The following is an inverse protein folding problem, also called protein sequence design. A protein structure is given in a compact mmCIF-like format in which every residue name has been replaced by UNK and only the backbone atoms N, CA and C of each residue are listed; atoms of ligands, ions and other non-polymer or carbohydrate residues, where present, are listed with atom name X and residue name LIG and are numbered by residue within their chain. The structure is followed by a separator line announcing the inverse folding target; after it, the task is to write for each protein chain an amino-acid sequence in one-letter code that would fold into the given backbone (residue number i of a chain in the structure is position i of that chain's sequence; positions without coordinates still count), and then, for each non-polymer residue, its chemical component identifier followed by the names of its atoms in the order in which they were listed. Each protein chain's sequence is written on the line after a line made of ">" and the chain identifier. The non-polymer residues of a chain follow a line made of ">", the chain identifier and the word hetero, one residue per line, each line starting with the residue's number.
data_IF_609293117995
#
_entry.id   IF_609293117995
#
_cell.length_a   1.000
_cell.length_b   1.000
_cell.length_c   1.000
_cell.angle_alpha   90.00
_cell.angle_beta   90.00
_cell.angle_gamma   90.00
#
_symmetry.space_group_name_H-M   'P 1'
#
loop_
_entity.id
_entity.type
_entity.pdbx_description
1 polymer ?
#
# COMPACT_ATOMS: atom_id res chain seq x y z
N UNK A 1 1.04 -9.21 -22.37
CA UNK A 1 2.57 -9.27 -21.80
C UNK A 1 2.55 -8.72 -20.39
N UNK A 2 2.52 -9.42 -19.31
CA UNK A 2 2.76 -9.34 -18.25
C UNK A 2 4.00 -8.12 -17.59
N UNK A 3 4.24 -7.47 -17.21
CA UNK A 3 5.15 -5.99 -16.95
C UNK A 3 5.84 -7.15 -15.84
N UNK A 4 7.41 -7.12 -15.75
CA UNK A 4 8.28 -7.39 -14.66
C UNK A 4 7.75 -6.92 -13.62
N UNK A 5 7.60 -7.00 -12.32
CA UNK A 5 7.49 -6.44 -11.22
C UNK A 5 9.13 -6.56 -10.56
N UNK A 6 9.65 -5.05 -10.22
CA UNK A 6 10.81 -5.32 -10.12
C UNK A 6 11.28 -5.85 -8.83
N UNK A 7 10.99 -6.89 -8.30
CA UNK A 7 11.71 -7.69 -7.43
C UNK A 7 11.42 -7.88 -6.05
N UNK A 8 10.83 -7.36 -5.18
CA UNK A 8 10.04 -7.04 -4.25
C UNK A 8 8.91 -7.94 -3.60
N UNK A 9 8.00 -7.73 -4.29
CA UNK A 9 7.06 -8.32 -4.46
C UNK A 9 6.04 -9.27 -5.77
N UNK A 10 5.95 -10.54 -5.96
CA UNK A 10 5.14 -11.13 -6.96
C UNK A 10 3.68 -11.11 -6.20
N UNK A 11 2.96 -10.20 -6.37
CA UNK A 11 0.89 -10.65 -6.23
C UNK A 11 1.26 -10.91 -7.56
N UNK A 12 0.94 -12.08 -7.87
CA UNK A 12 1.08 -13.40 -8.58
C UNK A 12 -0.59 -13.65 -8.65
N UNK A 13 -1.71 -12.07 -8.62
CA UNK A 13 -3.08 -12.37 -8.81
C UNK A 13 -3.61 -11.73 -9.81
N UNK A 14 -4.06 -12.77 -10.60
CA UNK A 14 -4.84 -12.72 -11.88
C UNK A 14 -6.69 -12.53 -11.57
N UNK A 15 -7.01 -11.56 -12.06
CA UNK A 15 -8.39 -11.13 -11.58
C UNK A 15 -9.30 -11.36 -13.15
N UNK A 16 -10.32 -12.16 -13.53
CA UNK A 16 -11.30 -11.50 -14.42
C UNK A 16 -12.51 -11.67 -14.19
N UNK A 17 -12.74 -10.58 -14.68
CA UNK A 17 -14.38 -9.63 -14.17
C UNK A 17 -14.90 -9.99 -15.51
N UNK A 18 -16.35 -10.63 -15.31
CA UNK A 18 -17.66 -10.48 -16.21
C UNK A 18 -18.79 -10.05 -15.62
N UNK A 19 -19.59 -8.80 -16.11
CA UNK A 19 -20.55 -7.71 -15.54
C UNK A 19 -21.36 -7.66 -17.37
N UNK A 20 -22.67 -8.63 -16.72
CA UNK A 20 -23.73 -8.26 -17.51
C UNK A 20 -24.88 -7.03 -17.29
N UNK A 21 -24.52 -6.06 -18.12
CA UNK A 21 -25.48 -4.80 -18.20
C UNK A 21 -26.74 -4.56 -17.59
N UNK A 22 -26.94 -5.88 -18.27
CA UNK A 22 -28.77 -5.85 -17.95
C UNK A 22 -29.33 -6.34 -16.86
N UNK A 23 -28.51 -7.57 -16.52
CA UNK A 23 -29.00 -8.40 -15.61
C UNK A 23 -28.47 -8.10 -14.42
N UNK A 24 -27.15 -7.12 -14.50
CA UNK A 24 -26.56 -6.66 -13.39
C UNK A 24 -25.65 -7.65 -12.35
N UNK A 25 -25.64 -9.14 -13.07
CA UNK A 25 -24.83 -9.78 -12.85
C UNK A 25 -22.87 -9.59 -12.33
N UNK A 26 -22.43 -9.96 -11.40
CA UNK A 26 -21.03 -9.87 -11.58
C UNK A 26 -20.23 -11.16 -11.60
N UNK A 27 -19.56 -11.69 -12.09
CA UNK A 27 -18.89 -13.22 -11.91
C UNK A 27 -17.28 -12.71 -11.88
N UNK A 28 -16.43 -13.16 -10.85
CA UNK A 28 -15.30 -12.65 -11.29
C UNK A 28 -14.64 -13.97 -10.27
N UNK A 29 -13.14 -14.19 -11.34
CA UNK A 29 -12.19 -14.75 -10.65
C UNK A 29 -11.24 -14.78 -10.34
N UNK A 30 -10.34 -15.01 -9.42
CA UNK A 30 -9.58 -14.87 -8.79
C UNK A 30 -8.81 -15.18 -8.20
N UNK A 31 -7.21 -15.47 -9.32
CA UNK A 31 -6.19 -16.58 -8.78
C UNK A 31 -4.55 -16.30 -8.09
N UNK A 32 -4.51 -16.98 -7.57
CA UNK A 32 -3.04 -16.76 -6.77
C UNK A 32 -3.27 -15.67 -5.79
N UNK A 33 -4.28 -15.90 -5.03
CA UNK A 33 -4.46 -15.39 -3.70
C UNK A 33 -3.56 -16.38 -2.70
N UNK A 34 -2.84 -15.63 -1.77
CA UNK A 34 -2.87 -16.63 -0.41
C UNK A 34 -4.22 -16.98 0.42
N UNK A 35 -4.19 -18.15 1.68
CA UNK A 35 -5.53 -18.52 2.14
C UNK A 35 -5.71 -17.40 2.96
N UNK A 36 -4.97 -16.48 3.72
CA UNK A 36 -5.47 -15.16 4.32
C UNK A 36 -5.85 -14.05 3.80
N UNK A 37 -5.50 -13.99 2.09
CA UNK A 37 -6.26 -13.03 1.75
C UNK A 37 -7.75 -13.54 1.25
N UNK A 38 -7.39 -14.46 0.98
CA UNK A 38 -8.58 -15.28 -0.15
C UNK A 38 -10.27 -15.02 1.36
N UNK A 39 -9.86 -15.46 2.72
CA UNK A 39 -10.82 -15.88 3.98
C UNK A 39 -10.70 -14.07 4.13
N UNK A 40 -9.90 -12.80 3.88
CA UNK A 40 -9.81 -11.35 3.94
C UNK A 40 -10.82 -10.90 2.80
N UNK A 41 -10.95 -11.41 1.93
CA UNK A 41 -11.89 -11.12 0.70
C UNK A 41 -13.48 -11.36 1.02
N UNK A 42 -13.11 -13.24 1.32
CA UNK A 42 -14.53 -13.62 1.65
C UNK A 42 -15.19 -13.25 2.49
N UNK A 43 -14.61 -12.81 3.95
CA UNK A 43 -15.36 -11.69 4.97
C UNK A 43 -16.17 -10.49 4.88
N UNK A 44 -14.49 -9.57 3.63
CA UNK A 44 -15.61 -8.43 3.26
C UNK A 44 -16.49 -7.97 2.31
N UNK A 45 -16.52 -9.91 2.02
CA UNK A 45 -17.89 -9.61 0.76
C UNK A 45 -18.77 -10.35 1.47
N UNK A 46 -18.83 -11.34 2.52
CA UNK A 46 -20.13 -11.88 3.24
C UNK A 46 -20.29 -10.45 4.45
N UNK A 47 -19.69 -9.44 4.69
CA UNK A 47 -19.99 -7.71 5.51
C UNK A 47 -20.91 -7.30 4.01
N UNK A 48 -20.54 -6.99 3.11
CA UNK A 48 -21.00 -6.21 2.26
C UNK A 48 -21.76 -6.73 1.08
N UNK A 49 -22.56 -6.99 1.05
CA UNK A 49 -23.12 -7.98 0.14
C UNK A 49 -23.87 -7.28 -0.88
N UNK A 50 -24.41 -6.26 -0.76
CA UNK A 50 -24.95 -4.94 -1.46
C UNK A 50 -23.55 -4.47 -2.89
N UNK A 51 -23.00 -4.27 -2.17
CA UNK A 51 -21.71 -3.97 -2.99
C UNK A 51 -20.73 -4.82 -3.82
N UNK A 52 -21.33 -5.97 -3.45
CA UNK A 52 -20.70 -7.42 -3.90
C UNK A 52 -20.87 -7.23 -5.92
N UNK A 53 -22.22 -7.16 -5.85
CA UNK A 53 -22.94 -6.76 -7.39
C UNK A 53 -22.19 -6.00 -8.07
N UNK A 54 -21.48 -5.37 -7.82
CA UNK A 54 -20.84 -4.46 -8.36
C UNK A 54 -19.33 -4.73 -8.77
N UNK A 55 -19.24 -4.60 -10.29
CA UNK A 55 -17.87 -4.99 -10.86
C UNK A 55 -16.49 -4.49 -10.37
N UNK A 56 -16.45 -3.62 -9.75
CA UNK A 56 -15.71 -2.80 -9.14
C UNK A 56 -15.21 -3.05 -7.96
N UNK A 57 -16.24 -3.23 -7.13
CA UNK A 57 -15.97 -3.58 -5.70
C UNK A 57 -14.91 -4.88 -5.05
N UNK A 58 -14.38 -5.87 -5.90
CA UNK A 58 -13.55 -6.57 -5.87
C UNK A 58 -12.04 -5.67 -5.86
N UNK A 59 -11.85 -5.09 -7.34
CA UNK A 59 -10.62 -4.28 -7.31
C UNK A 59 -10.34 -3.32 -6.75
N UNK A 60 -11.59 -2.71 -5.78
CA UNK A 60 -11.49 -1.74 -5.30
C UNK A 60 -11.34 -2.01 -3.53
N UNK A 61 -11.48 -3.36 -3.22
CA UNK A 61 -11.02 -4.50 -2.22
C UNK A 61 -9.66 -4.76 -2.07
N UNK A 62 -9.32 -5.16 -3.31
CA UNK A 62 -8.10 -5.47 -3.63
C UNK A 62 -6.71 -4.14 -3.14
N UNK A 63 -7.19 -3.06 -3.87
CA UNK A 63 -7.00 -1.82 -4.03
C UNK A 63 -6.06 -1.54 -2.36
N UNK A 64 -7.37 -1.58 -1.30
CA UNK A 64 -7.45 -1.49 0.24
C UNK A 64 -6.47 -1.93 1.10
N UNK A 65 -6.48 -3.76 0.33
CA UNK A 65 -5.82 -4.61 1.43
C UNK A 65 -4.57 -4.54 0.59
N UNK A 66 -3.80 -3.93 -0.22
CA UNK A 66 -2.68 -3.68 -0.62
C UNK A 66 -1.62 -2.47 0.33
N UNK A 67 -3.15 -1.28 0.14
CA UNK A 67 -2.50 0.04 0.51
C UNK A 67 -2.49 -0.04 2.15
N UNK A 68 -3.01 -0.92 2.92
CA UNK A 68 -3.12 -1.69 4.26
C UNK A 68 -1.58 -2.43 4.62
N UNK A 69 -1.58 -3.31 3.52
CA UNK A 69 -0.61 -3.79 3.73
C UNK A 69 0.86 -3.21 3.45
N UNK A 70 0.95 -2.80 2.62
CA UNK A 70 2.08 -1.28 2.39
C UNK A 70 2.23 -0.02 3.93
N UNK A 71 1.03 0.24 4.65
CA UNK A 71 1.36 1.17 5.33
C UNK A 71 2.14 0.15 6.44
N UNK A 72 1.18 -1.06 6.84
CA UNK A 72 1.99 -1.69 7.70
C UNK A 72 3.56 -1.93 7.41
N UNK A 73 4.04 -2.19 6.26
CA UNK A 73 5.55 -2.01 6.22
C UNK A 73 5.91 -0.69 6.18
N UNK A 74 5.67 0.41 5.98
CA UNK A 74 6.52 1.61 6.04
C UNK A 74 6.30 1.77 7.32
N UNK A 75 5.06 1.53 8.65
CA UNK A 75 5.28 1.50 10.11
C UNK A 75 7.13 0.84 10.52
N UNK A 76 6.79 0.01 9.93
CA UNK A 76 8.19 -1.03 10.23
C UNK A 76 9.84 -0.52 9.91
N UNK A 77 9.48 0.02 8.73
CA UNK A 77 10.72 1.06 7.67
C UNK A 77 11.14 1.96 8.81
N UNK A 78 9.71 2.71 9.69
CA UNK A 78 9.83 3.93 10.42
C UNK A 78 10.82 3.27 11.84
N UNK A 79 10.33 2.07 12.28
CA UNK A 79 10.86 1.66 13.55
C UNK A 79 12.45 1.07 13.24
N UNK A 80 12.45 0.37 12.07
CA UNK A 80 14.11 0.24 11.89
C UNK A 80 14.72 1.72 11.81
N UNK A 81 14.44 2.66 11.06
CA UNK A 81 14.99 3.83 10.80
C UNK A 81 15.65 4.50 12.47
N UNK A 82 14.44 4.18 13.44
CA UNK A 82 14.69 4.74 14.93
C UNK A 82 15.66 3.85 15.29
N UNK A 83 15.10 2.69 14.92
CA UNK A 83 16.17 1.94 16.24
C UNK A 83 18.27 1.84 15.29
N UNK A 84 17.94 2.05 14.16
CA UNK A 84 19.87 2.94 13.87
C UNK A 84 19.63 3.67 13.94
N UNK A 85 18.74 4.94 14.03
CA UNK A 85 19.23 5.71 14.70
C UNK A 85 19.48 6.11 16.27
N UNK A 86 19.09 5.40 16.93
CA UNK A 86 19.40 5.01 18.09
C UNK A 86 20.89 4.41 18.50
N UNK A 87 21.01 3.56 18.12
CA UNK A 87 22.29 2.67 17.33
C UNK A 87 23.47 3.13 17.26
N UNK A 88 23.79 4.17 16.49
CA UNK A 88 24.44 5.14 15.67
C UNK A 88 24.65 6.19 16.29
N UNK A 89 23.84 6.73 17.11
CA UNK A 89 23.98 8.31 17.89
C UNK A 89 24.62 9.26 17.05
N UNK A 90 24.46 9.51 15.62
CA UNK A 90 24.83 10.40 15.18
C UNK A 90 24.09 11.55 14.29
N UNK A 91 22.55 11.00 15.10
CA UNK A 91 21.92 12.39 14.88
C UNK A 91 20.49 12.04 16.17
N UNK A 92 20.12 12.85 16.76
CA UNK A 92 19.19 12.35 17.43
C UNK A 92 17.79 12.36 16.72
N UNK A 93 17.18 11.68 16.81
CA UNK A 93 15.64 11.36 16.81
C UNK A 93 15.07 12.52 17.85
N UNK A 94 14.78 13.44 17.79
CA UNK A 94 13.78 14.55 18.66
C UNK A 94 12.84 13.35 19.00
N UNK A 95 12.78 12.53 20.08
CA UNK A 95 11.30 11.68 21.17
C UNK A 95 10.36 13.09 21.60
N UNK A 96 9.72 13.12 21.19
CA UNK A 96 8.89 14.45 21.67
C UNK A 96 8.55 13.86 23.53
N UNK A 97 8.70 12.67 23.26
CA UNK A 97 8.29 12.15 24.47
C UNK A 97 9.65 11.83 25.95
N UNK A 98 9.29 12.51 26.37
CA UNK A 98 10.69 12.10 27.72
C UNK A 98 10.22 10.97 28.47
N UNK A 99 11.38 10.53 28.14
CA UNK A 99 12.02 8.95 29.23
C UNK A 99 12.89 8.22 28.75
N UNK A 100 14.37 8.59 29.12
CA UNK A 100 14.89 7.54 29.67
C UNK A 100 15.32 6.04 28.44
N UNK A 101 16.09 6.51 27.50
CA UNK A 101 17.08 5.58 27.05
C UNK A 101 18.24 4.78 27.61
N UNK A 102 17.69 4.15 28.08
CA UNK A 102 19.25 3.46 28.92
C UNK A 102 20.17 3.03 27.70
N UNK A 103 21.82 3.28 27.92
CA UNK A 103 22.56 3.27 26.84
C UNK A 103 23.32 1.97 26.90
N UNK A 104 23.24 1.05 27.01
CA UNK A 104 23.81 0.20 27.21
C UNK A 104 23.39 -1.52 26.27
N UNK A 105 23.22 -0.57 25.44
CA UNK A 105 22.83 -1.74 23.72
C UNK A 105 24.38 -1.15 23.20
N UNK A 106 25.27 -2.70 22.71
CA UNK A 106 26.31 -2.62 22.20
C UNK A 106 26.17 -1.93 21.03
N UNK A 107 27.30 -0.82 20.53
CA UNK A 107 27.18 -0.32 19.38
C UNK A 107 27.81 -1.70 17.90
N UNK A 108 26.85 -1.61 16.96
CA UNK A 108 27.14 -2.29 15.72
C UNK A 108 28.31 -1.90 15.42
N UNK A 109 29.01 -2.87 14.47
CA UNK A 109 30.12 -2.70 13.78
C UNK A 109 29.96 -1.63 12.26
N UNK A 110 30.37 -0.51 11.71
CA UNK A 110 30.46 0.06 11.14
C UNK A 110 29.71 -0.75 9.35
N UNK A 111 30.23 -1.18 9.68
CA UNK A 111 29.73 -2.27 8.05
C UNK A 111 28.29 -2.84 8.01
N UNK A 112 27.80 -3.28 9.60
CA UNK A 112 26.32 -3.63 9.49
C UNK A 112 25.07 -2.78 9.78
N UNK A 113 26.12 -1.38 10.27
CA UNK A 113 25.19 -0.07 10.01
C UNK A 113 25.11 0.40 8.61
N UNK A 114 26.18 0.08 8.26
CA UNK A 114 25.51 0.39 6.30
C UNK A 114 24.74 -0.57 5.81
N UNK A 115 24.65 -1.79 5.62
CA UNK A 115 24.27 -2.76 5.41
C UNK A 115 22.72 -2.43 5.99
N UNK A 116 22.13 -2.15 7.17
CA UNK A 116 20.94 -1.68 8.09
C UNK A 116 20.18 -1.24 6.71
N UNK A 117 21.04 0.51 6.69
CA UNK A 117 20.82 1.60 6.16
C UNK A 117 20.63 1.38 4.45
N UNK A 118 21.20 0.74 3.89
CA UNK A 118 20.95 0.36 2.48
C UNK A 118 19.48 -0.04 2.25
N UNK A 119 19.35 -1.43 3.15
CA UNK A 119 18.33 -2.22 3.34
C UNK A 119 16.90 -1.24 3.15
N UNK A 120 16.93 -0.13 4.58
CA UNK A 120 16.13 0.76 4.43
C UNK A 120 15.45 1.40 3.38
N UNK A 121 16.61 1.91 2.72
CA UNK A 121 16.49 2.45 1.37
C UNK A 121 16.19 1.79 0.34
N UNK A 122 16.33 0.42 0.04
CA UNK A 122 16.18 -0.59 -0.86
C UNK A 122 14.89 -0.93 -0.69
N UNK A 123 14.19 -1.19 0.61
CA UNK A 123 12.57 -1.64 0.97
C UNK A 123 11.71 -0.61 0.50
N UNK A 124 12.47 1.09 1.12
CA UNK A 124 11.13 2.48 0.92
C UNK A 124 11.06 2.28 -0.77
N UNK A 125 12.61 2.20 -1.25
CA UNK A 125 12.18 2.60 -2.98
C UNK A 125 11.03 1.40 -3.13
N UNK A 126 11.68 0.24 -2.98
CA UNK A 126 10.40 -0.37 -3.19
C UNK A 126 8.91 -0.42 -2.90
N UNK A 127 8.51 -0.02 -1.78
CA UNK A 127 7.64 0.40 -1.42
C UNK A 127 6.54 1.38 -2.15
N UNK A 128 7.32 2.28 -2.84
CA UNK A 128 7.01 3.51 -3.05
C UNK A 128 6.67 3.30 -4.59
N UNK A 129 6.91 2.34 -5.18
CA UNK A 129 6.70 1.65 -6.53
C UNK A 129 5.41 1.00 -6.64
N UNK A 130 5.58 0.10 -5.17
CA UNK A 130 4.15 -0.35 -5.19
C UNK A 130 2.68 0.50 -4.93
N UNK A 131 3.03 1.51 -3.72
CA UNK A 131 1.97 2.38 -4.27
C UNK A 131 1.63 3.50 -5.01
N UNK A 132 2.83 4.26 -6.10
CA UNK A 132 2.53 4.25 -7.32
C UNK A 132 1.40 3.23 -8.29
N UNK A 133 2.00 2.02 -8.28
CA UNK A 133 1.17 0.93 -8.86
C UNK A 133 -0.79 1.42 -7.76
N UNK A 134 -0.95 1.25 -6.93
CA UNK A 134 -2.07 1.15 -6.19
C UNK A 134 -2.92 3.08 -6.07
N UNK A 135 -1.83 3.35 -6.52
CA UNK A 135 -2.79 5.04 -7.04
C UNK A 135 -2.68 4.91 -8.82
N UNK A 136 -2.39 4.09 -9.47
CA UNK A 136 -2.81 3.98 -10.49
C UNK A 136 -3.93 2.72 -10.79
N UNK A 137 -4.00 2.17 -9.93
CA UNK A 137 -5.25 0.78 -9.74
C UNK A 137 -6.74 1.89 -9.23
N UNK A 138 -6.70 2.89 -8.01
CA UNK A 138 -7.64 3.97 -7.40
C UNK A 138 -7.94 4.25 -8.87
N UNK A 139 -6.73 4.86 -9.82
CA UNK A 139 -7.47 5.83 -10.84
C UNK A 139 -8.13 5.08 -11.56
N UNK A 140 -8.08 4.01 -12.11
CA UNK A 140 -8.41 2.90 -13.26
C UNK A 140 -9.89 2.58 -13.01
N UNK A 141 -10.22 2.43 -11.42
CA UNK A 141 -11.09 2.09 -10.87
C UNK A 141 -12.09 2.82 -10.81
N UNK A 142 -11.50 4.47 -10.84
CA UNK A 142 -12.60 5.47 -10.56
C UNK A 142 -13.19 5.94 -12.41
N UNK A 143 -12.12 5.63 -13.41
CA UNK A 143 -12.72 5.84 -14.34
C UNK A 143 -13.43 5.07 -15.15
N UNK A 144 -13.03 3.71 -14.67
CA UNK A 144 -14.16 2.68 -14.75
C UNK A 144 -15.50 2.70 -14.24
N UNK A 145 -15.79 3.55 -13.10
CA UNK A 145 -16.96 3.33 -12.44
C UNK A 145 -17.63 4.52 -13.38
N UNK A 146 -17.08 5.53 -13.79
CA UNK A 146 -17.99 6.32 -14.81
C UNK A 146 -18.83 5.98 -15.85
N UNK A 147 -17.53 5.18 -16.80
CA UNK A 147 -17.74 4.30 -17.53
C UNK A 147 -19.36 3.67 -17.51
N UNK A 148 -19.21 2.12 -16.26
CA UNK A 148 -20.34 1.46 -16.06
C UNK A 148 -21.79 2.51 -15.92
N UNK A 149 -21.60 3.82 -15.56
CA UNK A 149 -22.87 4.44 -15.29
C UNK A 149 -23.69 4.38 -16.66
N UNK A 150 -22.97 4.15 -17.75
CA UNK A 150 -23.63 4.85 -18.93
C UNK A 150 -24.47 3.59 -19.39
N UNK A 151 -23.80 2.46 -19.15
CA UNK A 151 -23.81 1.51 -20.36
C UNK A 151 -25.64 0.49 -19.29
N UNK A 152 -25.53 0.82 -18.25
CA UNK A 152 -26.29 -0.03 -17.06
C UNK A 152 -27.73 0.33 -17.84
N UNK A 153 -28.90 -0.96 -17.64
CA UNK A 153 -30.11 -0.82 -18.10
C UNK A 153 -30.92 0.23 -16.62
N UNK A 154 -31.79 0.76 -17.48
CA UNK A 154 -32.62 1.93 -16.64
C UNK A 154 -32.92 1.95 -15.17
N UNK A 155 -33.58 0.36 -14.89
CA UNK A 155 -34.05 -0.48 -14.36
C UNK A 155 -32.82 -0.01 -12.39
N UNK A 156 -31.74 -0.80 -13.42
CA UNK A 156 -30.57 -0.68 -12.02
C UNK A 156 -30.11 0.59 -11.92
N UNK A 157 -30.39 1.88 -12.77
CA UNK A 157 -28.83 2.58 -12.76
C UNK A 157 -29.02 3.36 -11.92
N UNK A 158 -30.26 3.19 -10.24
CA UNK A 158 -30.08 3.99 -9.57
C UNK A 158 -29.13 3.32 -8.72
N UNK A 159 -29.34 2.19 -8.03
CA UNK A 159 -28.31 1.23 -7.35
C UNK A 159 -26.89 1.05 -7.41
N UNK A 160 -26.49 0.77 -8.82
CA UNK A 160 -25.10 1.05 -9.49
C UNK A 160 -24.66 2.37 -9.52
N UNK A 161 -25.41 3.28 -9.51
CA UNK A 161 -24.88 4.86 -9.23
C UNK A 161 -24.65 5.10 -7.89
N UNK A 162 -25.82 4.60 -6.59
CA UNK A 162 -25.22 4.73 -5.08
C UNK A 162 -24.38 3.68 -4.88
N UNK A 163 -24.32 2.85 -5.58
CA UNK A 163 -23.05 1.85 -5.19
C UNK A 163 -21.50 2.52 -5.59
N UNK A 164 -21.91 2.66 -7.16
CA UNK A 164 -20.64 3.43 -7.16
C UNK A 164 -20.11 4.89 -6.98
N UNK A 165 -21.08 5.87 -6.10
CA UNK A 165 -20.94 6.66 -5.66
C UNK A 165 -20.07 6.37 -4.18
N UNK A 166 -20.31 5.27 -3.72
CA UNK A 166 -19.57 4.69 -2.39
C UNK A 166 -18.40 4.32 -2.99
N UNK A 167 -18.05 3.44 -3.85
CA UNK A 167 -16.84 2.63 -4.53
C UNK A 167 -15.92 4.41 -4.87
N UNK A 168 -16.77 5.26 -5.63
CA UNK A 168 -15.71 6.49 -5.83
C UNK A 168 -14.75 7.43 -4.28
N UNK A 169 -15.85 7.05 -3.48
CA UNK A 169 -15.81 7.62 -2.42
C UNK A 169 -14.52 6.80 -1.77
N UNK A 170 -14.80 5.17 -1.44
CA UNK A 170 -13.71 4.80 -1.39
C UNK A 170 -12.64 4.87 -1.73
N UNK A 171 -12.71 4.97 -3.13
CA UNK A 171 -11.37 4.77 -3.85
C UNK A 171 -10.35 6.09 -3.35
N UNK A 172 -11.32 7.67 -3.14
CA UNK A 172 -10.59 8.93 -3.40
C UNK A 172 -9.72 8.93 -1.84
N UNK A 173 -10.85 7.63 -0.57
CA UNK A 173 -9.73 7.72 0.42
C UNK A 173 -8.24 6.97 0.70
N UNK A 174 -8.82 6.17 -0.18
CA UNK A 174 -7.27 5.13 -0.83
C UNK A 174 -6.59 6.18 -1.15
N UNK A 175 -6.65 6.69 -2.25
CA UNK A 175 -6.00 7.66 -2.88
C UNK A 175 -5.34 8.40 -2.01
N UNK A 176 -6.26 9.14 -1.00
CA UNK A 176 -5.41 10.12 -0.07
C UNK A 176 -4.38 9.62 0.92
N UNK A 177 -4.74 8.26 1.51
CA UNK A 177 -4.19 7.77 2.01
C UNK A 177 -2.76 7.07 1.52
N UNK A 178 -2.86 6.80 0.46
CA UNK A 178 -1.46 6.14 -0.90
C UNK A 178 -0.68 7.62 -0.81
N UNK A 179 -1.29 9.08 -1.14
CA UNK A 179 -0.26 9.99 -1.00
C UNK A 179 0.12 10.38 0.42
N UNK A 180 -0.77 10.34 1.28
CA UNK A 180 0.13 10.24 2.77
C UNK A 180 1.60 9.42 2.97
N UNK A 181 1.19 8.02 2.55
CA UNK A 181 2.02 7.07 2.62
C UNK A 181 3.17 7.62 1.59
N UNK A 182 3.30 7.89 0.54
CA UNK A 182 4.24 8.23 -0.24
C UNK A 182 4.98 9.12 0.65
N UNK A 183 4.56 10.68 1.04
CA UNK A 183 5.63 11.73 1.91
C UNK A 183 5.78 10.85 3.00
N UNK A 184 5.34 9.67 3.70
CA UNK A 184 6.36 9.27 4.91
C UNK A 184 7.29 8.10 4.68
N UNK A 185 7.37 7.76 3.24
CA UNK A 185 8.18 7.09 2.74
C UNK A 185 9.71 8.23 2.15
N UNK A 186 8.71 9.07 1.68
CA UNK A 186 9.97 10.36 0.92
C UNK A 186 10.71 10.95 2.22
N UNK A 187 10.41 10.92 3.49
CA UNK A 187 10.85 11.46 4.67
C UNK A 187 11.69 10.51 4.97
N UNK A 188 11.51 9.03 5.01
CA UNK A 188 11.69 7.56 5.43
C UNK A 188 13.33 8.12 4.60
N UNK A 189 13.32 7.84 3.31
CA UNK A 189 14.13 8.07 2.40
C UNK A 189 15.26 8.93 2.89
N UNK A 190 14.53 10.02 2.77
CA UNK A 190 15.80 11.45 2.76
C UNK A 190 16.41 11.69 4.10
N UNK A 191 15.40 11.03 5.25
CA UNK A 191 16.41 10.67 6.62
C UNK A 191 17.28 9.87 6.71
N UNK A 192 17.20 8.98 5.99
CA UNK A 192 17.85 7.37 5.86
C UNK A 192 19.37 8.05 4.95
N UNK A 193 19.10 8.84 4.07
CA UNK A 193 20.02 8.95 3.47
C UNK A 193 20.84 10.29 4.01
N UNK A 194 20.40 11.00 4.86
CA UNK A 194 21.02 11.79 5.56
C UNK A 194 22.10 11.27 6.82
N UNK A 195 21.80 10.31 7.05
CA UNK A 195 22.25 9.13 8.30
C UNK A 195 23.65 8.61 7.70
N UNK A 196 23.09 8.17 6.16
CA UNK A 196 23.92 7.26 5.48
C UNK A 196 25.34 8.05 5.12
N UNK A 197 25.20 9.44 4.75
CA UNK A 197 26.18 10.62 4.86
C UNK A 197 26.58 10.98 5.51
N UNK A 198 26.12 11.09 6.92
CA UNK A 198 26.49 11.35 8.16
C UNK A 198 27.81 10.02 8.67
N UNK A 199 27.78 8.93 8.32
CA UNK A 199 28.16 7.79 8.74
C UNK A 199 29.46 8.06 7.31
N UNK A 200 29.11 8.04 6.25
CA UNK A 200 30.49 8.25 5.38
C UNK A 200 31.58 9.31 5.82
N UNK A 201 31.36 10.24 6.16
CA UNK A 201 31.75 11.68 6.37
C UNK A 201 32.69 11.28 7.95
N UNK A 202 32.25 10.31 8.67
CA UNK A 202 33.50 9.94 9.72
C UNK A 202 34.36 8.81 9.05
N UNK A 203 34.01 8.18 8.14
CA UNK A 203 35.35 7.31 7.61
C UNK A 203 36.24 7.86 6.62
N UNK A 204 36.31 9.13 6.01
CA UNK A 204 36.88 9.45 4.90
C UNK A 204 38.19 10.40 6.34
#
# INVERSE_FOLDING_TARGET
>A
MRRQNHGVFSMNIALSISHDLATGRTFAMLLGTSEEQTWWILDQLSDLPMLASHPLFLPTMLSKYTLSHVAYRVRLLHDALKDFEMQSKRTRFMNVTLADCDPTEELKKHDELRKDVLQIIQLATAWEDMLRTCSSMTEGIRQANKRIKFGTARQRRKVVKEVGAILDERSQFTRDETQNLVSQLQFVKERTQAQMNAIHHIIA
#
